data_IF_719330709798
#
_entry.id   IF_719330709798
#
_cell.length_a   1.000
_cell.length_b   1.000
_cell.length_c   1.000
_cell.angle_alpha   90.00
_cell.angle_beta   90.00
_cell.angle_gamma   90.00
#
_symmetry.space_group_name_H-M   'P 1'
#
loop_
_entity.id
_entity.type
_entity.pdbx_description
1 polymer ?
#
# COMPACT_ATOMS: atom_id res chain seq x y z
N UNK A 1 -2.02 7.21 0.76
CA UNK A 1 -1.99 6.02 0.02
C UNK A 1 -2.98 5.46 0.30
N UNK A 2 -3.97 5.73 1.32
CA UNK A 2 -5.54 5.32 1.05
C UNK A 2 -6.52 5.54 -0.58
N UNK A 3 -6.15 6.75 -0.90
CA UNK A 3 -7.28 7.18 -2.27
C UNK A 3 -6.45 6.25 -2.97
N UNK A 4 -5.18 6.51 -3.14
CA UNK A 4 -3.93 5.81 -4.34
C UNK A 4 -4.90 4.74 -4.83
N UNK A 5 -4.55 4.04 -3.44
CA UNK A 5 -5.30 2.46 -3.26
C UNK A 5 -6.55 1.81 -4.21
N UNK A 6 -7.46 2.95 -3.55
CA UNK A 6 -8.91 3.05 -4.25
C UNK A 6 -9.03 3.67 -5.78
N UNK A 7 -7.94 3.98 -5.93
CA UNK A 7 -7.85 4.19 -7.51
C UNK A 7 -7.59 3.24 -8.58
N UNK A 8 -6.09 1.96 -7.90
CA UNK A 8 -5.39 1.45 -8.68
C UNK A 8 -6.47 0.28 -8.64
N UNK A 9 -7.71 -0.14 -7.49
CA UNK A 9 -8.43 -0.98 -7.20
C UNK A 9 -9.60 -1.04 -8.02
N UNK A 10 -10.13 0.19 -8.50
CA UNK A 10 -11.60 0.37 -9.04
C UNK A 10 -10.78 0.21 -10.52
N UNK A 11 -9.32 0.43 -11.17
CA UNK A 11 -9.51 0.26 -12.45
C UNK A 11 -8.77 -1.50 -12.39
N UNK A 12 -8.44 -1.80 -11.69
CA UNK A 12 -8.54 -3.51 -11.81
C UNK A 12 -9.69 -4.24 -11.63
N UNK A 13 -10.66 -3.43 -10.97
CA UNK A 13 -11.48 -4.30 -10.85
C UNK A 13 -12.75 -4.18 -12.42
N UNK A 14 -12.79 -2.65 -12.08
CA UNK A 14 -12.87 -2.39 -13.89
C UNK A 14 -12.21 -3.46 -15.11
N UNK A 15 -11.28 -3.97 -15.43
CA UNK A 15 -10.38 -4.18 -16.01
C UNK A 15 -10.79 -6.16 -16.06
N UNK A 16 -11.14 -6.29 -14.64
CA UNK A 16 -11.69 -7.76 -14.31
C UNK A 16 -13.24 -8.11 -14.94
N UNK A 17 -14.02 -7.23 -14.66
CA UNK A 17 -15.41 -7.16 -15.18
C UNK A 17 -15.28 -7.41 -16.33
N UNK A 18 -14.74 -6.66 -17.71
CA UNK A 18 -14.49 -6.01 -18.69
C UNK A 18 -16.05 -5.73 -19.39
N UNK A 19 -16.16 -6.42 -20.08
CA UNK A 19 -17.81 -6.29 -21.11
C UNK A 19 -18.81 -7.67 -20.77
N UNK A 20 -18.73 -7.97 -19.61
CA UNK A 20 -18.84 -8.90 -18.93
C UNK A 20 -20.12 -8.67 -18.72
N UNK A 21 -21.28 -9.73 -17.99
CA UNK A 21 -22.67 -9.42 -17.84
C UNK A 21 -22.54 -10.19 -16.23
N UNK A 22 -24.04 -9.75 -15.78
CA UNK A 22 -24.45 -10.59 -14.39
C UNK A 22 -23.49 -11.87 -13.76
N UNK A 23 -23.58 -12.85 -14.56
CA UNK A 23 -23.20 -13.78 -14.28
C UNK A 23 -21.25 -14.12 -13.80
N UNK A 24 -20.87 -13.31 -14.73
CA UNK A 24 -19.39 -12.91 -14.58
C UNK A 24 -18.66 -12.20 -13.22
N UNK A 25 -19.70 -11.46 -12.85
CA UNK A 25 -19.49 -10.25 -11.61
C UNK A 25 -18.84 -11.73 -10.58
N UNK A 26 -18.85 -13.01 -9.69
CA UNK A 26 -18.53 -13.31 -9.25
C UNK A 26 -17.19 -14.01 -9.82
N UNK A 27 -16.64 -14.42 -11.03
CA UNK A 27 -15.05 -14.68 -11.39
C UNK A 27 -14.44 -13.09 -11.40
N UNK A 28 -14.73 -12.02 -11.83
CA UNK A 28 -14.36 -11.29 -11.53
C UNK A 28 -13.62 -10.38 -10.49
N UNK A 29 -15.17 -10.56 -9.32
CA UNK A 29 -14.16 -9.97 -8.00
C UNK A 29 -13.38 -10.93 -7.67
N UNK A 30 -13.30 -12.41 -7.80
CA UNK A 30 -12.45 -13.04 -7.09
C UNK A 30 -10.84 -13.43 -8.01
N UNK A 31 -11.11 -12.50 -9.14
CA UNK A 31 -9.44 -12.38 -10.17
C UNK A 31 -9.02 -10.58 -9.65
N UNK A 32 -9.94 -9.60 -9.46
CA UNK A 32 -9.47 -8.82 -9.12
C UNK A 32 -9.06 -8.85 -7.39
N UNK A 33 -9.44 -9.30 -6.62
CA UNK A 33 -9.30 -9.68 -5.21
C UNK A 33 -8.00 -10.95 -5.24
N UNK A 34 -7.75 -11.76 -6.10
CA UNK A 34 -6.22 -12.56 -6.44
C UNK A 34 -5.06 -11.31 -6.70
N UNK A 35 -5.51 -10.52 -7.74
CA UNK A 35 -4.30 -9.42 -8.12
C UNK A 35 -3.85 -8.52 -6.90
N UNK A 36 -4.82 -7.77 -6.34
CA UNK A 36 -4.82 -6.48 -5.13
C UNK A 36 -4.18 -6.77 -3.89
N UNK A 37 -4.74 -8.33 -3.31
CA UNK A 37 -4.61 -8.44 -1.97
C UNK A 37 -3.17 -8.26 -1.46
N UNK A 38 -2.65 -8.78 -2.07
CA UNK A 38 -1.26 -8.72 -1.43
C UNK A 38 -0.49 -7.35 -1.63
N UNK A 39 -0.93 -6.49 -1.96
CA UNK A 39 -0.08 -5.22 -2.44
C UNK A 39 -0.71 -4.34 -1.30
N UNK A 40 -2.44 -4.46 -1.62
CA UNK A 40 -3.00 -3.84 -0.47
C UNK A 40 -2.53 -4.05 0.87
N UNK A 41 -2.13 -5.49 1.49
CA UNK A 41 -2.16 -6.09 2.90
C UNK A 41 -0.64 -5.13 3.07
N UNK A 42 0.67 -5.44 1.94
CA UNK A 42 1.67 -4.76 2.35
C UNK A 42 1.88 -3.31 2.99
N UNK A 43 0.89 -2.94 1.77
CA UNK A 43 0.96 -0.75 1.84
C UNK A 43 0.51 -0.75 3.35
N UNK A 44 -0.96 -1.39 3.70
CA UNK A 44 -1.72 -1.71 4.70
C UNK A 44 -1.05 -1.79 6.23
N UNK A 45 -0.04 -3.10 5.97
CA UNK A 45 1.34 -3.39 7.32
C UNK A 45 2.28 -2.07 7.31
N UNK A 46 2.29 -1.20 6.24
CA UNK A 46 3.50 -0.49 6.43
C UNK A 46 3.00 0.91 6.67
N UNK A 47 2.25 1.02 6.26
CA UNK A 47 1.52 2.13 6.72
C UNK A 47 1.25 2.09 8.80
N UNK A 48 0.96 1.16 8.91
CA UNK A 48 0.66 0.91 10.34
C UNK A 48 2.03 1.13 11.11
N UNK A 49 2.53 0.10 10.73
CA UNK A 49 4.56 0.41 11.41
C UNK A 49 5.00 2.00 11.36
N UNK A 50 4.58 2.60 9.77
CA UNK A 50 4.66 3.91 10.11
C UNK A 50 3.98 4.56 10.99
N UNK A 51 2.40 4.35 11.25
CA UNK A 51 2.20 5.39 12.38
C UNK A 51 2.68 4.89 13.69
N UNK A 52 2.59 3.71 13.65
CA UNK A 52 3.73 3.22 14.77
C UNK A 52 5.08 3.98 15.61
N UNK A 53 5.85 3.77 14.06
CA UNK A 53 7.05 4.94 14.26
C UNK A 53 6.73 6.50 14.49
N UNK A 54 5.99 7.25 13.92
CA UNK A 54 5.40 8.29 13.89
C UNK A 54 5.47 8.38 15.24
N UNK A 55 4.34 7.66 16.35
CA UNK A 55 3.99 8.06 17.23
C UNK A 55 4.67 7.34 18.58
N UNK A 56 5.84 6.93 18.33
CA UNK A 56 6.57 6.12 18.85
C UNK A 56 7.05 7.14 20.12
N UNK A 57 6.99 7.39 21.47
CA UNK A 57 7.29 7.76 22.36
C UNK A 57 8.46 7.69 22.74
N UNK A 58 9.24 8.16 23.84
CA UNK A 58 10.39 7.66 24.36
C UNK A 58 11.56 7.41 23.62
N UNK A 59 12.52 6.14 23.72
CA UNK A 59 13.87 5.80 23.31
C UNK A 59 13.92 5.96 21.79
N UNK A 60 13.03 5.09 21.29
CA UNK A 60 12.57 4.99 19.16
C UNK A 60 12.74 6.71 19.31
N UNK A 61 12.58 7.53 19.37
CA UNK A 61 12.80 8.85 18.84
C UNK A 61 14.29 8.83 18.82
N UNK A 62 15.07 8.56 19.87
CA UNK A 62 16.67 9.06 19.85
C UNK A 62 16.77 8.01 18.71
N UNK A 63 16.76 6.59 18.24
CA UNK A 63 17.16 5.54 17.25
C UNK A 63 16.27 6.78 16.00
N UNK A 64 15.37 7.15 15.98
CA UNK A 64 14.79 7.36 14.78
C UNK A 64 16.05 9.11 14.26
N UNK A 65 16.04 9.78 15.26
CA UNK A 65 16.78 11.14 15.38
C UNK A 65 18.54 10.37 14.72
N UNK A 66 18.89 9.44 15.20
CA UNK A 66 19.97 8.81 15.40
C UNK A 66 19.97 8.23 13.27
N UNK A 67 19.04 7.66 12.91
CA UNK A 67 18.72 6.96 11.76
C UNK A 67 18.48 7.74 10.30
N UNK A 68 17.90 9.20 11.14
CA UNK A 68 17.69 10.44 9.93
C UNK A 68 19.20 11.15 9.99
N UNK A 69 19.83 11.15 11.06
CA UNK A 69 21.24 11.94 10.56
C UNK A 69 22.27 11.03 10.17
N UNK A 70 21.84 9.69 10.11
CA UNK A 70 23.13 8.50 9.48
C UNK A 70 22.59 8.27 7.98
N UNK A 71 21.42 8.12 7.82
CA UNK A 71 20.85 7.81 6.53
C UNK A 71 20.65 8.64 5.95
N UNK A 72 19.73 9.24 6.07
CA UNK A 72 19.48 10.83 5.18
C UNK A 72 18.02 10.40 4.35
N UNK A 73 18.06 11.11 3.52
CA UNK A 73 16.69 11.32 2.12
C UNK A 73 16.84 9.60 1.78
N UNK A 74 17.80 8.60 1.89
CA UNK A 74 17.83 7.29 1.28
C UNK A 74 15.96 6.55 1.97
N UNK A 75 16.40 7.21 3.45
CA UNK A 75 14.85 6.72 4.53
C UNK A 75 13.85 6.81 3.91
N UNK A 76 13.63 8.17 3.42
CA UNK A 76 12.32 8.99 2.56
C UNK A 76 11.89 8.26 1.25
N UNK A 77 13.06 7.67 0.69
CA UNK A 77 12.94 7.24 -0.86
C UNK A 77 11.89 6.05 -0.56
N UNK A 78 10.77 5.63 -0.69
CA UNK A 78 10.24 4.42 -1.29
C UNK A 78 9.57 4.29 -2.44
N UNK A 79 10.78 4.34 -3.29
CA UNK A 79 10.60 4.14 -4.46
C UNK A 79 9.52 3.14 -5.19
N UNK A 80 9.50 2.17 -4.53
CA UNK A 80 8.69 0.49 -5.15
C UNK A 80 7.38 0.78 -4.49
N UNK A 81 6.74 2.29 -3.94
CA UNK A 81 5.49 2.60 -3.82
C UNK A 81 4.88 3.36 -5.06
N UNK A 82 5.98 3.76 -6.08
CA UNK A 82 5.85 4.73 -7.18
C UNK A 82 5.55 4.29 -8.31
N UNK A 83 6.41 3.05 -8.18
CA UNK A 83 6.67 2.38 -9.28
C UNK A 83 5.21 1.23 -9.10
N UNK A 84 3.80 2.18 -9.84
CA UNK A 84 3.23 1.68 -10.41
C UNK A 84 3.09 0.83 -11.54
#
# INVERSE_FOLDING_TARGET
QGAGMAIEDAVALADALGEGGPAEVPAAFASYAAARWQRNALVQTRARRNGEIFHATGAMRWGRDLAMRVLGKRLLDQPWLYAG
#
